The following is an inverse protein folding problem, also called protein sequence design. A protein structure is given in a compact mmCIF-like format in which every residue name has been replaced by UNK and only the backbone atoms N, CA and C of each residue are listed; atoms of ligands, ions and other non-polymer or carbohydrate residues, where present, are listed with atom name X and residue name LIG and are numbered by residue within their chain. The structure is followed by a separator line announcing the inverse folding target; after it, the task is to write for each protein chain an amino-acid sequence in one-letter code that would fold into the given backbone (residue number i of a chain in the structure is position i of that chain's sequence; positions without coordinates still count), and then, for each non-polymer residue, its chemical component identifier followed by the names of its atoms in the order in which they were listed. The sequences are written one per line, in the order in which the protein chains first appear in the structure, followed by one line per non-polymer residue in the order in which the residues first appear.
data_IF_111973309921
#
_entry.id   IF_111973309921
#
_cell.length_a   1.000
_cell.length_b   1.000
_cell.length_c   1.000
_cell.angle_alpha   90.00
_cell.angle_beta   90.00
_cell.angle_gamma   90.00
#
_symmetry.space_group_name_H-M   'P 1'
#
loop_
_entity.id
_entity.type
_entity.pdbx_description
1 polymer ?
#
# COMPACT_ATOMS: atom_id res chain seq x y z
N UNK A 1 -14.47 -47.08 -65.25
CA UNK A 1 -15.53 -46.23 -65.40
C UNK A 1 -15.84 -45.23 -64.21
N UNK A 2 -16.03 -44.38 -64.43
CA UNK A 2 -15.84 -43.26 -63.82
C UNK A 2 -17.08 -41.68 -63.35
N UNK A 3 -16.93 -40.71 -62.80
CA UNK A 3 -17.82 -39.68 -61.98
C UNK A 3 -17.79 -39.81 -60.56
N UNK A 4 -16.84 -38.81 -59.81
CA UNK A 4 -18.20 -36.97 -59.72
C UNK A 4 -19.38 -36.89 -59.49
N UNK A 5 -19.80 -35.98 -58.57
CA UNK A 5 -19.35 -34.68 -58.10
C UNK A 5 -19.57 -34.06 -56.90
N UNK A 6 -18.89 -33.32 -55.97
CA UNK A 6 -19.30 -31.40 -55.94
C UNK A 6 -20.77 -31.17 -54.88
N UNK A 7 -20.16 -30.33 -53.84
CA UNK A 7 -20.85 -28.75 -53.83
C UNK A 7 -22.21 -28.98 -52.82
N UNK A 8 -23.24 -28.39 -52.32
CA UNK A 8 -22.52 -27.05 -52.14
C UNK A 8 -23.30 -26.41 -51.29
N UNK A 9 -23.15 -25.42 -50.11
CA UNK A 9 -23.90 -24.30 -49.48
C UNK A 9 -25.27 -24.62 -49.96
N UNK A 10 -26.25 -24.07 -48.74
CA UNK A 10 -27.76 -23.87 -48.93
C UNK A 10 -27.90 -22.19 -48.09
N UNK A 11 -27.46 -21.26 -48.07
CA UNK A 11 -28.44 -20.25 -47.94
C UNK A 11 -29.33 -20.33 -49.07
N UNK A 12 -30.47 -19.85 -48.40
CA UNK A 12 -32.04 -19.17 -49.56
C UNK A 12 -32.82 -19.20 -48.56
N UNK A 13 -33.22 -18.10 -47.41
CA UNK A 13 -34.38 -17.17 -47.91
C UNK A 13 -35.79 -17.71 -47.25
N UNK A 14 -36.45 -17.04 -45.97
CA UNK A 14 -37.92 -16.30 -46.24
C UNK A 14 -38.46 -15.87 -45.04
N UNK A 15 -38.33 -14.35 -44.60
CA UNK A 15 -39.35 -14.14 -44.07
C UNK A 15 -40.50 -13.87 -44.80
N UNK A 16 -41.79 -14.09 -44.22
CA UNK A 16 -42.72 -13.12 -43.95
C UNK A 16 -43.68 -12.76 -42.76
N UNK A 17 -43.72 -11.35 -42.17
CA UNK A 17 -44.66 -11.51 -41.27
C UNK A 17 -46.21 -12.39 -41.39
N UNK A 18 -46.67 -12.08 -39.91
CA UNK A 18 -48.20 -12.26 -39.69
C UNK A 18 -48.29 -12.20 -38.19
N UNK A 19 -49.44 -11.79 -38.06
CA UNK A 19 -50.05 -10.79 -37.10
C UNK A 19 -50.68 -12.03 -36.09
N UNK A 20 -50.91 -11.29 -34.78
CA UNK A 20 -51.40 -11.25 -33.81
C UNK A 20 -51.68 -10.68 -32.36
N UNK A 21 -52.76 -9.62 -32.17
CA UNK A 21 -52.80 -8.93 -30.67
C UNK A 21 -54.03 -9.82 -30.74
N UNK A 22 -54.73 -9.94 -28.84
CA UNK A 22 -55.45 -9.12 -28.46
C UNK A 22 -55.48 -8.92 -26.84
N UNK A 23 -55.81 -7.55 -26.47
CA UNK A 23 -56.63 -7.46 -25.01
C UNK A 23 -56.41 -7.95 -24.24
N UNK A 24 -56.27 -7.00 -22.87
CA UNK A 24 -57.37 -5.74 -22.22
C UNK A 24 -57.07 -4.77 -21.88
N UNK A 25 -57.61 -3.44 -21.94
CA UNK A 25 -58.65 -3.06 -21.17
C UNK A 25 -58.58 -3.24 -19.90
N UNK A 26 -58.48 -1.56 -19.01
CA UNK A 26 -59.33 -0.73 -19.10
C UNK A 26 -58.40 0.04 -17.94
N UNK A 27 -58.88 1.56 -18.27
CA UNK A 27 -58.73 2.67 -17.53
C UNK A 27 -59.37 3.39 -16.12
N UNK A 28 -58.99 3.74 -15.34
CA UNK A 28 -59.49 5.14 -15.12
C UNK A 28 -59.54 4.87 -13.03
N UNK A 29 -58.48 5.95 -12.48
CA UNK A 29 -58.46 6.95 -11.65
C UNK A 29 -60.08 6.85 -10.26
N UNK A 30 -59.57 7.15 -9.26
CA UNK A 30 -59.94 7.99 -8.19
C UNK A 30 -58.75 8.14 -7.19
N UNK A 31 -58.65 9.59 -6.32
CA UNK A 31 -57.54 9.71 -5.36
C UNK A 31 -58.38 9.55 -4.05
N UNK A 32 -57.51 9.29 -2.75
CA UNK A 32 -57.20 10.20 -2.04
C UNK A 32 -56.47 9.64 -0.72
N UNK A 33 -55.43 10.44 -0.11
CA UNK A 33 -55.22 10.36 1.08
C UNK A 33 -53.57 9.59 1.35
N UNK A 34 -53.03 10.40 1.78
CA UNK A 34 -51.13 9.95 2.34
C UNK A 34 -50.84 9.89 3.89
N UNK A 35 -50.08 9.36 4.16
CA UNK A 35 -48.88 9.42 4.33
C UNK A 35 -48.42 8.08 5.47
N UNK A 36 -48.43 6.80 5.28
CA UNK A 36 -47.53 5.83 6.36
C UNK A 36 -46.30 5.18 5.77
N UNK A 37 -45.56 5.54 6.07
CA UNK A 37 -44.56 4.01 6.79
C UNK A 37 -43.63 3.87 5.28
N UNK A 38 -42.28 3.94 5.49
CA UNK A 38 -41.40 3.38 4.13
C UNK A 38 -41.47 1.55 4.68
N UNK A 39 -41.13 0.62 3.63
CA UNK A 39 -40.80 -0.57 3.85
C UNK A 39 -38.69 -0.60 3.85
N UNK A 40 -38.98 -1.83 4.07
CA UNK A 40 -37.95 -2.88 4.52
C UNK A 40 -37.11 -3.30 3.00
N UNK A 41 -35.38 -2.96 3.14
CA UNK A 41 -35.06 -4.08 2.55
C UNK A 41 -33.50 -4.06 2.16
N UNK A 42 -32.73 -5.01 2.58
CA UNK A 42 -31.51 -5.53 2.55
C UNK A 42 -30.30 -4.93 1.63
N UNK A 43 -29.23 -5.20 1.79
CA UNK A 43 -28.19 -5.38 0.74
C UNK A 43 -26.74 -4.84 0.99
N UNK A 44 -25.78 -5.32 1.69
CA UNK A 44 -24.18 -5.51 1.69
C UNK A 44 -23.36 -4.48 1.52
N UNK A 45 -22.10 -4.92 2.17
CA UNK A 45 -20.60 -4.02 1.77
C UNK A 45 -19.84 -3.40 2.90
N UNK A 46 -18.80 -3.68 3.65
CA UNK A 46 -17.58 -2.97 4.07
C UNK A 46 -17.63 -2.14 4.70
N UNK A 47 -17.03 -2.14 5.72
CA UNK A 47 -16.39 -0.97 6.21
C UNK A 47 -14.89 -0.47 5.51
N UNK A 48 -14.98 0.42 4.71
CA UNK A 48 -13.97 1.06 3.89
C UNK A 48 -13.74 2.21 5.39
N UNK A 49 -11.93 1.91 5.71
CA UNK A 49 -11.11 2.81 6.17
C UNK A 49 -11.65 4.01 6.29
N UNK A 50 -12.28 5.24 6.95
CA UNK A 50 -12.93 6.55 6.61
C UNK A 50 -11.65 7.24 7.37
N UNK A 51 -10.49 7.30 6.92
CA UNK A 51 -9.46 8.37 7.03
C UNK A 51 -9.62 9.46 6.54
N UNK A 52 -10.92 10.56 7.02
CA UNK A 52 -11.01 11.86 7.22
C UNK A 52 -10.55 12.87 7.92
N UNK A 53 -9.11 13.22 7.28
CA UNK A 53 -8.37 14.88 7.68
C UNK A 53 -8.90 15.47 9.25
N UNK A 54 -8.22 15.42 9.78
CA UNK A 54 -7.98 16.91 10.38
C UNK A 54 -7.11 17.82 10.51
N UNK A 55 -7.18 18.05 9.26
CA UNK A 55 -5.87 19.20 9.11
C UNK A 55 -6.20 20.29 10.21
N UNK A 56 -5.68 20.47 10.88
CA UNK A 56 -5.17 21.52 11.98
C UNK A 56 -3.68 22.69 12.09
N UNK A 57 -4.34 23.58 10.41
CA UNK A 57 -2.98 24.44 10.25
C UNK A 57 -2.25 24.71 11.05
N UNK A 58 -0.54 25.22 10.97
CA UNK A 58 -0.05 26.27 11.24
C UNK A 58 1.47 25.33 11.98
N UNK A 59 2.81 25.28 11.32
CA UNK A 59 3.88 26.44 11.44
C UNK A 59 4.62 26.66 10.22
N UNK A 60 4.33 27.61 9.24
CA UNK A 60 5.71 27.57 8.45
C UNK A 60 6.82 28.46 9.11
N UNK A 61 7.73 28.17 8.91
CA UNK A 61 8.93 29.02 9.70
C UNK A 61 10.52 28.52 8.52
N UNK A 62 10.30 29.91 7.85
CA UNK A 62 11.53 30.76 7.33
C UNK A 62 12.81 31.16 8.14
N UNK A 63 13.68 30.73 8.09
CA UNK A 63 15.16 31.18 8.81
C UNK A 63 15.66 31.27 7.57
N UNK A 64 15.98 32.72 7.21
CA UNK A 64 17.35 33.22 6.11
C UNK A 64 18.58 33.83 7.14
N UNK A 65 19.51 33.01 7.08
CA UNK A 65 20.44 34.12 6.98
C UNK A 65 21.43 34.74 8.01
N UNK A 66 23.11 34.07 7.94
CA UNK A 66 24.09 34.76 8.41
C UNK A 66 25.12 34.15 7.77
N UNK A 67 25.51 34.60 6.86
CA UNK A 67 27.27 34.63 6.26
C UNK A 67 28.37 35.76 7.08
N UNK A 68 29.32 35.13 7.72
CA UNK A 68 30.25 35.67 8.65
C UNK A 68 31.69 34.55 9.18
N UNK A 69 32.54 35.28 8.58
CA UNK A 69 34.04 34.90 9.01
C UNK A 69 35.01 33.48 8.22
N UNK A 70 36.22 34.08 7.83
CA UNK A 70 36.90 33.20 7.36
C UNK A 70 37.81 32.57 8.89
N UNK A 71 38.32 31.17 8.81
CA UNK A 71 39.01 31.03 10.05
C UNK A 71 39.38 29.64 9.37
N UNK A 72 39.83 28.99 8.81
CA UNK A 72 40.32 27.87 8.43
C UNK A 72 41.34 27.18 9.83
N UNK A 73 40.90 26.82 11.18
CA UNK A 73 41.84 25.91 11.49
C UNK A 73 41.44 24.16 11.29
N UNK A 74 41.86 23.32 10.72
CA UNK A 74 42.05 22.07 10.48
C UNK A 74 42.41 21.66 11.41
N UNK A 75 40.98 21.21 11.93
CA UNK A 75 41.24 20.06 13.20
C UNK A 75 40.85 18.74 12.59
N UNK A 76 41.74 17.93 12.45
CA UNK A 76 41.26 16.69 12.21
C UNK A 76 40.47 16.13 13.36
N UNK A 77 39.15 16.27 13.25
CA UNK A 77 38.25 15.14 13.87
C UNK A 77 39.19 13.67 13.24
N UNK A 78 39.39 12.66 13.65
CA UNK A 78 39.62 11.60 13.70
C UNK A 78 38.57 10.89 14.12
N UNK A 79 38.00 9.71 13.15
CA UNK A 79 36.67 9.39 12.90
C UNK A 79 36.34 8.85 14.41
N UNK A 80 35.40 9.34 14.61
CA UNK A 80 33.91 8.18 15.15
C UNK A 80 32.81 8.26 14.69
N UNK A 81 33.02 7.46 14.10
CA UNK A 81 31.57 6.95 13.15
C UNK A 81 30.96 6.24 13.95
N UNK A 82 30.49 6.47 14.31
CA UNK A 82 29.63 5.35 15.60
C UNK A 82 28.85 4.65 14.28
N UNK A 83 29.42 2.84 15.39
CA UNK A 83 29.00 2.22 14.38
C UNK A 83 26.74 1.53 14.74
N UNK A 84 26.67 2.97 14.99
CA UNK A 84 25.34 2.35 15.86
C UNK A 84 24.37 3.49 14.42
N UNK A 85 23.73 2.98 13.43
CA UNK A 85 22.87 2.39 12.85
C UNK A 85 23.18 2.47 11.53
N UNK A 86 22.81 0.99 11.44
CA UNK A 86 22.69 -0.02 10.52
C UNK A 86 21.56 0.67 9.17
N UNK A 87 22.40 1.53 8.74
CA UNK A 87 21.47 2.08 6.71
C UNK A 87 21.53 0.73 6.56
N UNK A 88 19.99 0.56 6.14
CA UNK A 88 19.27 -0.83 5.35
C UNK A 88 20.00 -0.90 4.42
N UNK A 89 20.38 -2.19 4.13
CA UNK A 89 21.39 -2.32 2.66
C UNK A 89 20.59 -1.78 1.98
N UNK A 90 19.34 -1.29 1.88
CA UNK A 90 18.32 -1.25 0.54
C UNK A 90 18.40 0.42 0.63
N UNK A 91 18.35 0.72 1.59
CA UNK A 91 18.62 1.99 1.81
C UNK A 91 19.98 2.95 1.01
N UNK A 92 21.03 1.77 0.65
CA UNK A 92 22.63 2.22 0.72
C UNK A 92 22.73 2.74 -0.75
N UNK A 93 23.37 4.20 -0.95
CA UNK A 93 23.79 4.57 -2.04
C UNK A 93 22.75 4.95 -3.12
N UNK A 94 21.84 4.75 -3.16
CA UNK A 94 20.85 5.54 -3.74
C UNK A 94 20.54 7.23 -3.40
N UNK A 95 19.96 7.70 -4.67
CA UNK A 95 19.78 9.01 -4.67
C UNK A 95 18.56 9.55 -4.03
N UNK A 96 18.30 9.78 -3.18
CA UNK A 96 17.10 10.14 -2.73
C UNK A 96 16.10 11.01 -3.46
N UNK A 97 14.72 10.50 -4.20
CA UNK A 97 14.06 11.89 -5.20
C UNK A 97 13.21 12.72 -3.75
N UNK A 98 13.04 12.38 -3.07
CA UNK A 98 12.27 12.56 -1.90
C UNK A 98 13.07 12.69 -0.14
N UNK A 99 13.13 13.70 0.26
CA UNK A 99 13.86 13.46 1.71
C UNK A 99 13.51 14.42 2.78
N UNK A 100 12.90 13.90 3.37
CA UNK A 100 12.47 14.56 4.77
C UNK A 100 13.15 15.17 5.52
N UNK A 101 13.09 16.06 6.92
CA UNK A 101 13.79 16.44 7.98
C UNK A 101 14.09 15.34 9.11
N UNK A 102 14.55 15.82 10.04
CA UNK A 102 15.29 14.97 11.04
C UNK A 102 13.88 15.05 12.71
N UNK A 103 12.56 15.61 11.92
CA UNK A 103 11.65 15.73 12.41
C UNK A 103 10.54 14.95 11.89
N UNK A 104 9.50 14.80 12.61
CA UNK A 104 8.31 14.30 12.35
C UNK A 104 7.43 14.94 10.52
N UNK A 105 7.85 14.81 9.89
CA UNK A 105 7.60 14.65 8.18
C UNK A 105 6.13 14.03 7.70
N UNK A 106 5.30 15.07 6.83
CA UNK A 106 4.67 14.13 6.23
C UNK A 106 4.85 14.29 4.73
N UNK A 107 5.38 12.86 4.11
CA UNK A 107 5.74 12.87 3.05
C UNK A 107 5.07 12.35 2.17
N UNK A 108 4.63 13.04 0.70
CA UNK A 108 3.59 12.06 -0.48
C UNK A 108 4.96 12.02 -1.82
N UNK A 109 4.74 10.87 -1.92
CA UNK A 109 5.53 9.81 -3.59
C UNK A 109 4.54 10.38 -4.49
N UNK A 110 5.20 10.10 -6.08
CA UNK A 110 4.60 10.23 -6.80
C UNK A 110 3.71 9.33 -7.34
N UNK A 111 2.99 9.50 -8.38
CA UNK A 111 2.57 7.79 -9.02
C UNK A 111 3.93 7.09 -9.76
N UNK A 112 4.76 7.72 -9.82
CA UNK A 112 6.03 6.69 -10.10
C UNK A 112 6.81 6.34 -9.55
N UNK A 113 8.34 5.77 -10.15
CA UNK A 113 9.22 5.29 -8.88
C UNK A 113 9.90 6.17 -7.99
N UNK A 114 9.63 6.42 -6.85
CA UNK A 114 10.39 7.27 -6.34
C UNK A 114 11.73 6.50 -5.22
N UNK A 115 12.09 7.00 -4.80
CA UNK A 115 13.10 7.47 -3.70
C UNK A 115 13.19 7.99 -2.41
N UNK A 116 12.55 7.05 -1.52
CA UNK A 116 12.43 8.38 -0.41
C UNK A 116 12.84 8.28 1.14
N UNK A 117 13.24 9.07 1.61
CA UNK A 117 13.76 9.40 2.62
C UNK A 117 13.65 10.20 3.67
N UNK A 118 13.07 9.42 4.94
CA UNK A 118 12.26 10.10 6.18
C UNK A 118 13.79 10.95 6.82
N UNK A 119 14.24 10.11 7.32
CA UNK A 119 15.57 10.31 8.55
C UNK A 119 15.55 9.99 9.83
N UNK A 120 15.34 11.31 10.75
CA UNK A 120 14.81 10.54 11.81
C UNK A 120 13.59 11.44 12.11
N UNK A 121 12.81 10.79 12.81
CA UNK A 121 10.97 11.61 13.07
C UNK A 121 10.10 10.56 13.39
N UNK A 122 8.75 10.94 13.98
CA UNK A 122 8.13 10.09 13.67
C UNK A 122 7.44 10.37 12.15
N UNK A 123 6.94 9.75 11.06
CA UNK A 123 7.34 10.34 9.82
C UNK A 123 6.18 9.09 9.29
N UNK A 124 5.11 9.96 8.70
CA UNK A 124 3.90 9.90 7.55
C UNK A 124 4.60 10.09 6.41
N UNK A 125 4.62 8.57 5.80
CA UNK A 125 4.87 8.55 4.08
C UNK A 125 3.82 7.86 3.61
N UNK A 126 3.62 8.38 2.17
CA UNK A 126 3.16 7.68 0.85
C UNK A 126 3.66 7.29 -0.20
N UNK A 127 4.10 6.53 -0.57
CA UNK A 127 4.52 5.98 -1.81
C UNK A 127 3.71 6.30 -3.12
N UNK A 128 2.33 6.23 -3.00
CA UNK A 128 1.25 6.34 -3.78
C UNK A 128 1.54 5.33 -4.91
N UNK A 129 2.23 5.52 -5.79
CA UNK A 129 2.26 4.37 -7.18
C UNK A 129 3.47 4.49 -7.48
N UNK A 130 4.22 3.01 -7.85
CA UNK A 130 5.56 3.03 -8.63
C UNK A 130 6.01 1.47 -8.38
N UNK A 131 7.01 1.63 -8.16
CA UNK A 131 7.78 0.32 -7.35
C UNK A 131 8.93 1.08 -6.67
N UNK A 132 8.69 1.74 -5.44
CA UNK A 132 9.07 2.56 -4.71
C UNK A 132 10.39 1.54 -4.06
N UNK A 133 11.41 2.88 -3.07
CA UNK A 133 12.00 2.45 -2.14
C UNK A 133 12.10 3.38 -1.16
N UNK A 134 11.37 2.96 -0.45
CA UNK A 134 11.36 3.78 0.89
C UNK A 134 11.97 3.34 1.77
N UNK A 135 12.76 4.73 2.90
CA UNK A 135 13.44 4.43 3.87
C UNK A 135 12.97 5.42 5.41
N UNK A 136 12.64 4.81 5.85
CA UNK A 136 11.68 5.76 7.22
C UNK A 136 12.57 6.25 8.22
N UNK A 137 13.13 5.66 8.28
CA UNK A 137 14.70 5.74 9.24
C UNK A 137 14.72 5.73 10.62
N UNK A 138 14.11 6.60 11.61
CA UNK A 138 14.34 6.76 13.10
C UNK A 138 13.22 7.03 13.63
N UNK A 139 12.55 6.38 14.29
CA UNK A 139 11.48 7.38 15.13
C UNK A 139 9.94 6.17 14.93
N UNK A 140 9.05 6.44 14.97
CA UNK A 140 7.80 5.73 14.95
C UNK A 140 7.14 6.33 13.80
N UNK A 141 7.19 5.20 12.63
CA UNK A 141 6.90 5.85 11.65
C UNK A 141 6.08 5.29 11.17
N UNK A 142 5.06 5.58 10.22
CA UNK A 142 3.71 5.30 9.68
C UNK A 142 3.77 5.41 7.95
N UNK A 143 4.20 4.04 7.20
CA UNK A 143 4.35 3.87 5.63
C UNK A 143 3.37 3.22 4.96
N UNK A 144 2.87 3.47 3.87
CA UNK A 144 2.30 3.02 3.08
C UNK A 144 3.18 2.99 1.47
N UNK A 145 3.68 1.90 1.19
CA UNK A 145 4.02 1.90 -0.15
C UNK A 145 2.99 2.19 -1.51
N UNK A 146 1.63 2.23 -1.47
CA UNK A 146 0.75 2.29 -2.19
C UNK A 146 0.68 0.93 -3.29
N UNK A 147 0.96 1.64 -4.71
CA UNK A 147 0.57 0.65 -5.46
C UNK A 147 1.98 0.19 -6.43
N UNK A 148 2.60 -0.52 -6.40
CA UNK A 148 4.08 -1.17 -6.76
C UNK A 148 4.39 -2.20 -6.36
N UNK A 149 6.00 -3.03 -6.54
CA UNK A 149 6.63 -3.97 -6.20
C UNK A 149 7.65 -2.65 -5.24
N UNK A 150 7.28 -2.38 -3.95
CA UNK A 150 7.79 -1.50 -3.23
C UNK A 150 8.62 -2.51 -2.14
N UNK A 151 9.70 -1.70 -2.19
CA UNK A 151 11.03 -1.81 -1.10
C UNK A 151 10.83 -1.04 0.27
N UNK A 152 10.54 -1.20 1.48
CA UNK A 152 10.07 -0.62 2.53
C UNK A 152 10.96 -1.07 3.56
N UNK A 153 11.85 0.29 4.10
CA UNK A 153 12.66 -0.20 5.42
C UNK A 153 11.98 0.86 6.49
N UNK A 154 11.30 0.38 7.68
CA UNK A 154 10.99 1.11 8.92
C UNK A 154 12.24 1.88 9.38
N UNK A 155 13.05 0.72 9.88
CA UNK A 155 13.98 1.31 10.56
C UNK A 155 14.66 1.06 11.57
N UNK A 156 14.42 1.99 12.46
CA UNK A 156 14.41 1.64 14.39
C UNK A 156 13.04 2.53 15.02
N UNK A 157 12.82 1.94 15.57
CA UNK A 157 11.47 1.79 16.65
C UNK A 157 10.53 1.16 16.13
N UNK A 158 9.11 1.73 16.67
CA UNK A 158 7.93 0.84 16.51
C UNK A 158 7.35 1.17 14.90
N UNK A 159 7.05 1.00 14.38
CA UNK A 159 7.03 0.98 13.01
C UNK A 159 5.73 0.25 12.43
N UNK A 160 4.68 1.30 11.78
CA UNK A 160 3.43 0.39 11.19
C UNK A 160 4.10 1.01 9.31
N UNK A 161 3.86 -0.58 8.51
CA UNK A 161 4.45 -0.53 7.74
C UNK A 161 3.26 -1.66 6.78
N UNK A 162 2.96 -1.02 5.74
CA UNK A 162 2.28 -1.11 5.01
C UNK A 162 2.55 -1.24 3.10
N UNK A 163 2.62 -2.32 2.68
CA UNK A 163 3.22 -2.96 1.55
C UNK A 163 1.70 -2.22 -0.04
N UNK A 164 0.80 -2.37 1.04
CA UNK A 164 -0.70 -2.16 -0.45
C UNK A 164 -0.57 -2.95 -1.25
N UNK A 165 -0.42 -2.69 -2.34
CA UNK A 165 -0.69 -3.60 -3.81
C UNK A 165 0.49 -4.00 -4.54
N UNK A 166 1.37 -5.21 -4.33
CA UNK A 166 1.88 -5.78 -5.51
C UNK A 166 2.68 -6.64 -4.64
N UNK A 167 4.05 -7.16 -5.16
CA UNK A 167 5.10 -7.78 -4.50
C UNK A 167 6.19 -7.14 -3.85
N UNK A 168 6.09 -7.22 -2.50
CA UNK A 168 6.41 -6.28 -1.42
C UNK A 168 7.64 -6.73 -1.21
N UNK A 169 8.40 -5.76 -0.02
CA UNK A 169 9.47 -6.45 0.96
C UNK A 169 9.85 -5.23 1.34
N UNK A 170 9.38 -5.95 2.86
CA UNK A 170 9.17 -5.14 3.64
C UNK A 170 10.47 -5.85 5.05
N UNK A 171 11.11 -4.25 5.64
CA UNK A 171 11.61 -4.63 6.67
C UNK A 171 11.40 -3.42 7.55
N UNK A 172 10.85 -4.65 8.87
CA UNK A 172 10.91 -3.56 10.18
C UNK A 172 11.92 -3.21 10.99
N UNK A 173 13.23 -4.02 11.09
CA UNK A 173 14.44 -3.98 11.50
C UNK A 173 14.29 -3.78 13.34
N UNK A 174 14.46 -2.68 13.76
CA UNK A 174 14.85 -2.95 15.29
C UNK A 174 13.30 -2.26 16.07
N UNK A 175 12.61 -2.93 16.59
CA UNK A 175 11.75 -2.32 17.02
C UNK A 175 10.67 -3.31 17.68
N UNK A 176 9.32 -3.11 17.82
CA UNK A 176 8.00 -3.87 17.54
C UNK A 176 7.36 -3.12 16.44
N UNK A 177 6.84 -3.99 15.41
CA UNK A 177 6.55 -3.48 14.00
C UNK A 177 5.53 -4.09 13.79
N UNK A 178 4.59 -3.17 13.23
CA UNK A 178 3.32 -3.82 12.68
C UNK A 178 3.44 -4.26 10.71
N UNK A 179 3.79 -5.16 10.37
CA UNK A 179 3.99 -5.30 9.11
C UNK A 179 2.57 -6.08 8.37
N UNK A 180 1.97 -5.23 7.19
CA UNK A 180 1.27 -5.59 6.18
C UNK A 180 1.67 -5.71 4.90
N UNK A 181 1.68 -7.04 4.36
CA UNK A 181 2.12 -7.01 2.87
C UNK A 181 0.82 -6.38 1.88
N UNK A 182 -0.16 -6.83 2.15
CA UNK A 182 -1.26 -6.65 1.16
C UNK A 182 -1.80 -7.49 -0.03
N UNK A 183 -1.84 -6.93 -1.07
CA UNK A 183 -1.95 -7.87 -2.02
C UNK A 183 -0.85 -8.25 -3.03
N UNK A 184 -0.26 -9.48 -3.13
CA UNK A 184 0.36 -10.24 -4.03
C UNK A 184 1.02 -11.01 -3.70
N UNK A 185 2.56 -11.48 -3.88
CA UNK A 185 3.61 -12.18 -2.97
C UNK A 185 4.53 -11.65 -2.00
N UNK A 186 4.30 -11.51 -0.82
CA UNK A 186 5.00 -10.57 -0.69
C UNK A 186 6.38 -11.44 0.40
N UNK A 187 7.34 -10.49 0.85
CA UNK A 187 8.49 -10.90 1.84
C UNK A 187 8.31 -9.70 3.08
N UNK A 188 8.22 -10.22 4.06
CA UNK A 188 8.17 -9.56 5.42
C UNK A 188 9.10 -9.85 6.50
N UNK A 189 10.19 -9.30 6.76
CA UNK A 189 10.86 -9.69 7.94
C UNK A 189 10.51 -8.34 9.49
N UNK A 190 10.22 -9.03 10.10
CA UNK A 190 9.78 -8.12 11.56
C UNK A 190 11.19 -7.61 11.94
N UNK A 191 12.49 -8.71 12.45
CA UNK A 191 13.64 -8.10 12.53
C UNK A 191 13.92 -8.48 14.40
N UNK A 192 14.67 -7.59 14.88
CA UNK A 192 14.67 -7.58 16.53
C UNK A 192 13.54 -6.96 17.15
N UNK A 193 12.50 -7.90 17.77
CA UNK A 193 11.74 -7.16 18.89
C UNK A 193 10.28 -7.88 18.91
N UNK A 194 9.05 -7.43 19.19
CA UNK A 194 8.08 -8.33 19.06
C UNK A 194 6.93 -7.76 17.56
N UNK A 195 6.92 -8.69 16.95
CA UNK A 195 6.77 -8.52 15.80
C UNK A 195 5.43 -8.56 15.59
N UNK A 196 4.42 -8.14 14.81
CA UNK A 196 3.36 -8.60 14.17
C UNK A 196 3.50 -8.54 12.76
N UNK A 197 3.28 -9.35 12.01
CA UNK A 197 3.53 -9.51 10.46
C UNK A 197 2.16 -10.50 9.94
N UNK A 198 1.42 -9.80 9.34
CA UNK A 198 0.54 -10.37 8.25
C UNK A 198 0.79 -10.07 6.65
N UNK A 199 0.45 -11.08 5.81
CA UNK A 199 0.85 -11.50 4.43
C UNK A 199 -0.34 -11.14 3.67
N UNK A 200 -1.54 -10.98 4.09
CA UNK A 200 -2.65 -11.27 3.42
C UNK A 200 -3.25 -11.69 2.33
N UNK A 201 -3.33 -11.43 1.07
CA UNK A 201 -3.46 -12.09 -0.12
C UNK A 201 -2.22 -12.08 -1.05
N UNK A 202 -1.69 -13.77 -1.25
CA UNK A 202 -0.61 -14.10 -2.24
C UNK A 202 -0.11 -15.15 -1.35
N UNK A 203 0.89 -15.18 -2.33
CA UNK A 203 1.84 -16.58 -1.61
C UNK A 203 3.22 -16.05 -0.71
N UNK A 204 3.08 -15.70 0.25
CA UNK A 204 4.16 -15.18 1.33
C UNK A 204 4.58 -15.60 1.93
N UNK A 205 6.23 -14.46 1.96
CA UNK A 205 6.87 -14.95 3.35
C UNK A 205 7.28 -13.82 4.47
N UNK A 206 6.96 -14.62 5.53
CA UNK A 206 7.48 -13.76 6.62
C UNK A 206 7.83 -14.35 7.59
N UNK A 207 9.38 -14.12 7.81
CA UNK A 207 10.25 -13.93 8.97
C UNK A 207 9.60 -12.60 10.37
N UNK A 208 9.74 -13.32 11.65
CA UNK A 208 9.37 -12.50 12.25
C UNK A 208 10.88 -12.07 13.00
N UNK A 209 11.57 -13.32 13.34
CA UNK A 209 13.03 -12.38 13.09
C UNK A 209 13.46 -12.92 15.48
N UNK A 210 13.68 -12.14 15.54
CA UNK A 210 14.15 -12.21 16.94
C UNK A 210 13.12 -11.45 17.94
N UNK A 211 12.65 -12.54 18.65
CA UNK A 211 11.84 -12.17 19.76
C UNK A 211 10.21 -12.99 20.20
N UNK A 212 9.42 -12.06 20.22
CA UNK A 212 8.17 -13.39 20.64
C UNK A 212 7.06 -12.34 19.43
N UNK A 213 6.94 -13.22 17.94
CA UNK A 213 6.55 -12.57 17.01
C UNK A 213 4.54 -13.06 16.94
N UNK A 214 4.33 -12.56 16.43
CA UNK A 214 2.75 -12.96 15.94
C UNK A 214 3.04 -12.92 14.26
N UNK A 215 2.48 -14.09 13.50
CA UNK A 215 2.42 -14.30 12.39
C UNK A 215 1.49 -14.82 11.59
N UNK A 216 0.44 -13.94 10.79
CA UNK A 216 -0.74 -14.41 10.38
C UNK A 216 -0.72 -14.83 9.13
N UNK A 217 -0.67 -15.89 8.69
CA UNK A 217 -0.51 -16.58 7.37
C UNK A 217 -1.85 -16.07 6.54
N UNK A 218 -1.76 -15.48 5.57
CA UNK A 218 -2.99 -14.88 4.86
C UNK A 218 -4.25 -16.28 4.22
N UNK A 219 -5.11 -15.91 3.50
CA UNK A 219 -5.69 -16.67 2.83
C UNK A 219 -5.42 -17.83 1.85
N UNK A 220 -4.10 -17.53 1.33
CA UNK A 220 -3.71 -18.68 0.82
C UNK A 220 -2.28 -18.96 1.63
N UNK A 221 -1.69 -20.50 1.13
CA UNK A 221 -0.32 -21.32 1.85
C UNK A 221 0.83 -20.08 1.73
N UNK A 222 1.39 -19.40 3.31
CA UNK A 222 2.48 -18.79 3.22
C UNK A 222 3.71 -19.97 3.30
N UNK A 223 5.44 -19.32 3.48
CA UNK A 223 5.93 -20.19 4.43
C UNK A 223 6.22 -18.89 5.65
N UNK A 224 6.35 -19.65 6.40
CA UNK A 224 6.96 -18.86 8.00
C UNK A 224 8.54 -19.34 8.25
N UNK A 225 8.93 -19.01 8.27
CA UNK A 225 10.57 -19.44 8.99
C UNK A 225 10.56 -19.01 10.45
N UNK A 226 9.41 -19.05 11.21
CA UNK A 226 9.66 -19.22 12.66
C UNK A 226 10.35 -19.81 12.91
N UNK A 227 12.01 -19.38 13.03
CA UNK A 227 13.14 -20.29 14.08
C UNK A 227 13.02 -20.13 15.19
N UNK A 228 11.74 -20.66 16.29
CA UNK A 228 11.90 -20.32 17.63
C UNK A 228 11.42 -21.74 18.30
N UNK A 229 11.98 -22.60 18.18
CA UNK A 229 12.26 -24.22 18.94
C UNK A 229 12.33 -23.49 20.89
#
# INVERSE_FOLDING_TARGET
MPGRPQKSNNELQATPCHVNRPSHEKALIHGSRGPHAAPLSWGHHQPIHDWRHDMRTRTRSAAALALAGLGLSTVAVMGLASPASAAAPECRGVAATIVGTAGEDEIEGTPGRDVIVGLSGNDEIDGNGGNDLICAGSGRDDVDGGSGNDRIDGGSGSDDLDGSAGSDRIWGRDGNDDLTGGSGNDRLWGGNGRDTLEGERGTDRLSGGAGKDRVYQGSEPDRDDNDDD
#
